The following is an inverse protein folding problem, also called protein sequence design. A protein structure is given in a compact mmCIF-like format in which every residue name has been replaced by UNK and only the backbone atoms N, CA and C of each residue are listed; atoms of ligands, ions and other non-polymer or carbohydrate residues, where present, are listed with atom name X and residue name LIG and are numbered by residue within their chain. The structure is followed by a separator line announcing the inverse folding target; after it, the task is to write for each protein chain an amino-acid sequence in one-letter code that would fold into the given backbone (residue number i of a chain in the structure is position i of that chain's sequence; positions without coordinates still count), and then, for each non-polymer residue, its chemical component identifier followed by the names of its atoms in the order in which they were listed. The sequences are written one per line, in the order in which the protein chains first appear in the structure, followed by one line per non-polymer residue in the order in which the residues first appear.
data_IF_918124560342
#
_entry.id   IF_918124560342
#
_cell.length_a   1.000
_cell.length_b   1.000
_cell.length_c   1.000
_cell.angle_alpha   90.00
_cell.angle_beta   90.00
_cell.angle_gamma   90.00
#
_symmetry.space_group_name_H-M   'P 1'
#
loop_
_entity.id
_entity.type
_entity.pdbx_description
1 polymer ?
#
# COMPACT_ATOMS: atom_id res chain seq x y z
N UNK A 1 -18.13 -9.65 -18.75
CA UNK A 1 -18.09 -9.59 -17.63
C UNK A 1 -17.13 -8.72 -16.52
N UNK A 2 -17.78 -7.83 -16.20
CA UNK A 2 -16.93 -6.72 -15.40
C UNK A 2 -16.16 -7.09 -14.65
N UNK A 3 -14.74 -7.13 -14.08
CA UNK A 3 -14.15 -7.66 -13.38
C UNK A 3 -13.36 -6.41 -12.97
N UNK A 4 -14.43 -6.04 -11.83
CA UNK A 4 -13.39 -4.99 -10.87
C UNK A 4 -12.75 -5.58 -10.27
N UNK A 5 -11.41 -5.19 -10.44
CA UNK A 5 -10.22 -4.92 -9.63
C UNK A 5 -10.26 -4.07 -8.37
N UNK A 6 -10.44 -4.64 -7.20
CA UNK A 6 -10.44 -3.52 -5.80
C UNK A 6 -9.85 -3.81 -4.52
N UNK A 7 -9.21 -3.06 -4.53
CA UNK A 7 -7.99 -2.40 -3.87
C UNK A 7 -8.63 -2.10 -2.60
N UNK A 8 -8.42 -2.84 -1.39
CA UNK A 8 -8.94 -2.12 -0.09
C UNK A 8 -8.10 -1.67 0.82
N UNK A 9 -8.37 -0.63 1.20
CA UNK A 9 -7.39 0.52 2.12
C UNK A 9 -7.41 -0.90 4.00
N UNK A 10 -5.86 -0.82 3.74
CA UNK A 10 -5.71 -1.87 5.05
C UNK A 10 -6.08 -0.73 6.45
N UNK A 11 -5.13 0.54 5.73
CA UNK A 11 -4.74 1.59 6.58
C UNK A 11 -4.21 2.73 5.72
N UNK A 12 -5.21 4.11 6.03
CA UNK A 12 -4.56 5.33 5.66
C UNK A 12 -4.22 5.98 6.55
N UNK A 13 -3.54 7.06 5.87
CA UNK A 13 -3.00 8.05 6.44
C UNK A 13 -3.15 9.30 5.60
N UNK A 14 -2.94 10.64 6.48
CA UNK A 14 -3.35 12.17 6.04
C UNK A 14 -2.89 12.73 5.60
N UNK A 15 -1.45 12.28 5.08
CA UNK A 15 -0.77 12.43 3.92
C UNK A 15 0.15 11.36 3.18
N UNK A 16 0.66 11.77 1.79
CA UNK A 16 1.52 11.22 1.46
C UNK A 16 2.82 11.07 1.96
N UNK A 17 3.57 11.80 2.69
CA UNK A 17 4.84 12.14 3.70
C UNK A 17 4.37 10.80 4.60
N UNK A 18 3.02 11.19 5.24
CA UNK A 18 3.05 9.99 6.70
C UNK A 18 2.95 8.86 5.98
N UNK A 19 2.56 8.64 4.70
CA UNK A 19 2.38 7.15 4.38
C UNK A 19 3.92 6.26 4.43
N UNK A 20 4.60 7.29 3.66
CA UNK A 20 5.99 7.40 3.26
C UNK A 20 7.11 6.77 4.57
N UNK A 21 6.70 7.41 5.38
CA UNK A 21 7.42 7.29 6.82
C UNK A 21 7.09 5.74 7.92
N UNK A 22 5.68 5.73 7.79
CA UNK A 22 5.39 4.07 7.96
C UNK A 22 6.34 3.13 7.45
N UNK A 23 5.91 3.30 5.99
CA UNK A 23 6.56 2.55 4.74
C UNK A 23 8.35 2.04 5.30
N UNK A 24 9.15 3.33 5.40
CA UNK A 24 10.18 2.99 5.46
C UNK A 24 10.75 2.45 7.18
N UNK A 25 9.51 3.00 8.58
CA UNK A 25 9.58 2.58 9.56
C UNK A 25 9.58 0.72 9.44
N UNK A 26 8.89 0.50 8.93
CA UNK A 26 8.42 -1.16 8.33
C UNK A 26 9.75 -1.73 7.74
N UNK A 27 10.31 -0.78 7.22
CA UNK A 27 11.40 -1.55 6.12
C UNK A 27 10.97 -1.90 4.75
N UNK A 28 10.11 -1.51 4.28
CA UNK A 28 9.50 -2.13 2.92
C UNK A 28 10.40 -0.61 1.94
N UNK A 29 10.75 0.34 2.31
CA UNK A 29 10.75 1.45 1.35
C UNK A 29 11.72 1.21 -0.10
N UNK A 30 12.16 -0.22 0.20
CA UNK A 30 13.05 -0.57 -1.21
C UNK A 30 12.03 -1.47 -2.30
N UNK A 31 10.72 -1.89 -1.46
CA UNK A 31 10.32 -2.44 -2.83
C UNK A 31 9.27 -1.38 -3.16
N UNK A 32 9.02 -2.33 -4.61
CA UNK A 32 7.92 -1.63 -5.42
C UNK A 32 6.50 -1.16 -4.90
N UNK A 33 6.10 0.38 -4.85
CA UNK A 33 4.81 0.28 -4.66
C UNK A 33 4.20 1.90 -5.01
N UNK A 34 3.11 2.24 -4.95
CA UNK A 34 2.24 3.27 -5.49
C UNK A 34 1.76 3.73 -4.22
N UNK A 35 1.20 4.91 -4.83
CA UNK A 35 0.29 6.01 -3.60
C UNK A 35 -1.12 5.56 -4.00
N UNK A 36 -2.57 5.16 -3.69
CA UNK A 36 -3.78 5.05 -3.79
C UNK A 36 -3.97 6.31 -2.81
N UNK A 37 -5.47 7.14 -3.00
CA UNK A 37 -5.86 7.94 -2.17
C UNK A 37 -7.48 7.24 -2.03
N UNK A 38 -8.21 7.42 -0.56
CA UNK A 38 -9.16 7.06 -0.65
C UNK A 38 -10.31 8.34 -0.52
N UNK A 39 -11.71 7.63 -0.79
CA UNK A 39 -12.74 8.66 -1.39
C UNK A 39 -12.90 10.06 -0.15
N UNK A 40 -12.25 9.74 0.95
CA UNK A 40 -12.11 10.63 1.46
C UNK A 40 -10.98 11.84 1.69
N UNK A 41 -9.68 11.20 0.23
CA UNK A 41 -8.89 12.06 0.73
C UNK A 41 -7.70 11.47 1.24
N UNK A 42 -7.64 10.56 2.24
CA UNK A 42 -6.34 10.18 2.40
C UNK A 42 -5.59 9.03 1.68
N UNK A 43 -4.30 8.81 2.17
CA UNK A 43 -3.59 8.20 1.46
C UNK A 43 -2.85 7.00 1.95
N UNK A 44 -2.69 5.72 0.71
CA UNK A 44 -2.41 4.32 1.19
C UNK A 44 -1.39 4.12 -0.14
N UNK A 45 -0.49 3.35 0.61
CA UNK A 45 0.39 2.72 -0.24
C UNK A 45 0.11 1.14 -0.99
N UNK A 46 0.44 0.78 -2.09
CA UNK A 46 -0.12 -0.60 -2.54
C UNK A 46 1.03 -0.54 -3.06
N UNK A 47 1.49 -2.32 -2.56
CA UNK A 47 2.72 -2.89 -3.17
C UNK A 47 2.41 -3.53 -4.19
N UNK A 48 3.67 -3.87 -4.62
CA UNK A 48 3.65 -4.37 -5.95
C UNK A 48 4.18 -5.54 -6.43
N UNK A 49 3.80 -7.08 -6.83
CA UNK A 49 4.75 -8.01 -6.72
C UNK A 49 5.14 -8.89 -5.75
N UNK A 50 5.27 -10.43 -6.00
CA UNK A 50 5.42 -11.11 -5.28
C UNK A 50 6.67 -11.05 -3.76
N UNK A 51 7.01 -9.99 -4.48
CA UNK A 51 8.60 -9.81 -3.61
C UNK A 51 7.63 -9.29 -2.27
N UNK A 52 6.65 -8.53 -2.13
CA UNK A 52 6.32 -7.93 -1.11
C UNK A 52 5.07 -8.81 -0.42
N UNK A 53 5.18 -9.96 -1.18
CA UNK A 53 4.08 -10.76 -0.69
C UNK A 53 4.93 -11.84 0.85
N UNK A 54 6.23 -12.14 -0.21
CA UNK A 54 7.16 -12.93 0.94
C UNK A 54 7.88 -12.13 1.94
N UNK A 55 7.75 -10.49 1.55
CA UNK A 55 8.41 -9.81 3.15
C UNK A 55 7.71 -10.00 3.91
N UNK A 56 6.33 -10.05 4.02
CA UNK A 56 5.09 -10.31 4.73
C UNK A 56 4.31 -8.73 4.90
N UNK A 57 4.47 -8.08 3.88
CA UNK A 57 3.96 -6.74 3.63
C UNK A 57 2.48 -6.58 3.72
N UNK A 58 1.60 -7.76 3.44
CA UNK A 58 0.36 -8.03 3.50
C UNK A 58 -0.33 -8.05 4.69
N UNK A 59 0.65 -8.28 5.68
CA UNK A 59 0.02 -8.07 7.10
C UNK A 59 0.56 -7.02 7.66
N UNK A 60 0.76 -5.77 6.72
CA UNK A 60 0.77 -4.33 7.01
C UNK A 60 -0.25 -2.57 6.22
N UNK A 61 0.07 -3.71 4.94
CA UNK A 61 -0.38 -2.85 3.96
C UNK A 61 -0.89 -3.57 2.93
N UNK A 62 -1.48 -2.72 1.91
CA UNK A 62 -2.05 -3.46 0.84
C UNK A 62 -1.45 -3.77 -0.49
N UNK A 63 -1.26 -5.36 -0.92
CA UNK A 63 -0.35 -5.72 -2.24
C UNK A 63 -1.59 -6.04 -3.40
N UNK A 64 -1.03 -5.40 -4.53
CA UNK A 64 -1.34 -6.11 -5.82
C UNK A 64 -0.18 -6.94 -6.39
N UNK A 65 -0.16 -8.01 -7.27
CA UNK A 65 0.47 -8.58 -7.76
C UNK A 65 0.32 -9.91 -8.65
#
# INVERSE_FOLDING_TARGET
MNRKFKIECVKSYATEANADKAIAKCGFEDLRHFMMRTDDGRWFPVFIGQEAAQRGVHFHFNIVG
#
